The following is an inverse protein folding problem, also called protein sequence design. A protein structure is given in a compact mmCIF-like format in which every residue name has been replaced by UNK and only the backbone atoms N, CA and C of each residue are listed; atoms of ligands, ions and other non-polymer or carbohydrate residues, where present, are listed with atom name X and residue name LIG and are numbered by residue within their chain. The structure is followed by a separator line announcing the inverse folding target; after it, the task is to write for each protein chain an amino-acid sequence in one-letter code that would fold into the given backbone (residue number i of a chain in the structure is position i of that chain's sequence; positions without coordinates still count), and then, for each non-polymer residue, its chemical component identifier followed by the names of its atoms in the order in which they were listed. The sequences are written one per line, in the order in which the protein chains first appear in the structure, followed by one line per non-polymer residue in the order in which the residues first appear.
data_IF_205251935527
#
_entry.id   IF_205251935527
#
_cell.length_a   1.000
_cell.length_b   1.000
_cell.length_c   1.000
_cell.angle_alpha   90.00
_cell.angle_beta   90.00
_cell.angle_gamma   90.00
#
_symmetry.space_group_name_H-M   'P 1'
#
loop_
_entity.id
_entity.type
_entity.pdbx_description
1 polymer ?
#
# COMPACT_ATOMS: atom_id res chain seq x y z
N UNK A 1 -16.06 1.34 -4.10
CA UNK A 1 -17.98 0.09 -4.57
C UNK A 1 -17.50 -0.83 -3.28
N UNK A 2 -18.43 -1.10 -2.11
CA UNK A 2 -18.51 -2.04 -1.21
C UNK A 2 -18.62 -3.46 -1.58
N UNK A 3 -19.32 -3.78 -3.47
CA UNK A 3 -19.75 -5.28 -3.56
C UNK A 3 -18.90 -5.69 -4.87
N UNK A 4 -17.92 -5.13 -4.93
CA UNK A 4 -17.09 -5.50 -5.87
C UNK A 4 -16.27 -6.77 -4.78
N UNK A 5 -16.39 -8.26 -5.69
CA UNK A 5 -15.27 -9.66 -4.55
C UNK A 5 -13.72 -9.04 -4.95
N UNK A 6 -13.31 -8.50 -5.81
CA UNK A 6 -11.84 -7.92 -5.02
C UNK A 6 -12.00 -7.12 -4.37
N UNK A 7 -12.67 -6.16 -3.28
CA UNK A 7 -12.65 -5.36 -2.66
C UNK A 7 -13.11 -5.75 -1.64
N UNK A 8 -13.41 -6.79 -1.10
CA UNK A 8 -13.77 -7.52 0.06
C UNK A 8 -12.99 -8.28 0.38
N UNK A 9 -12.24 -9.16 -0.52
CA UNK A 9 -10.17 -9.62 -0.38
C UNK A 9 -9.57 -9.40 -0.38
N UNK A 10 -9.59 -7.72 -0.92
CA UNK A 10 -8.33 -6.54 -0.33
C UNK A 10 -8.39 -6.61 1.07
N UNK A 11 -9.55 -5.79 1.54
CA UNK A 11 -9.84 -5.48 3.25
C UNK A 11 -9.43 -6.80 3.53
N UNK A 12 -9.94 -8.15 3.26
CA UNK A 12 -9.32 -9.29 4.42
C UNK A 12 -8.19 -9.30 4.44
N UNK A 13 -7.71 -9.47 3.26
CA UNK A 13 -6.23 -9.69 3.01
C UNK A 13 -5.16 -8.67 3.98
N UNK A 14 -5.79 -7.10 3.86
CA UNK A 14 -5.21 -6.13 4.62
C UNK A 14 -5.35 -6.38 6.05
N UNK A 15 -6.24 -6.69 6.12
CA UNK A 15 -7.09 -7.04 7.83
C UNK A 15 -5.48 -7.96 8.52
N UNK A 16 -5.77 -9.01 7.46
CA UNK A 16 -4.94 -10.27 8.15
C UNK A 16 -3.07 -9.89 8.45
N UNK A 17 -2.56 -8.95 8.07
CA UNK A 17 -1.45 -8.40 7.70
C UNK A 17 -1.22 -7.52 9.10
N UNK A 18 -2.21 -6.74 9.09
CA UNK A 18 -1.93 -5.70 10.29
C UNK A 18 -1.74 -5.82 11.13
N UNK A 19 -2.16 -7.03 12.16
CA UNK A 19 -1.10 -7.29 13.50
C UNK A 19 0.49 -8.03 13.50
N UNK A 20 0.48 -8.25 12.02
CA UNK A 20 2.14 -8.93 12.33
C UNK A 20 2.60 -7.51 11.72
N UNK A 21 2.35 -6.78 11.01
CA UNK A 21 3.28 -5.31 10.69
C UNK A 21 3.04 -4.68 11.62
N UNK A 22 2.54 -4.77 12.86
CA UNK A 22 2.05 -3.36 13.77
C UNK A 22 3.26 -2.27 13.75
N UNK A 23 4.32 -3.33 14.54
CA UNK A 23 5.49 -2.25 14.98
C UNK A 23 6.50 -1.92 13.60
N UNK A 24 5.87 -1.84 12.33
CA UNK A 24 6.96 -2.22 11.28
C UNK A 24 5.84 -0.73 10.67
N UNK A 25 4.54 -0.65 10.57
CA UNK A 25 3.63 0.27 9.93
C UNK A 25 2.48 0.06 9.83
N UNK A 26 1.48 1.08 9.74
CA UNK A 26 0.21 1.38 9.79
C UNK A 26 -0.54 1.37 8.27
N UNK A 27 -1.75 0.72 8.69
CA UNK A 27 -2.29 0.23 7.18
C UNK A 27 -3.65 1.68 7.40
N UNK A 28 -3.36 2.47 6.54
CA UNK A 28 -4.88 3.13 6.03
C UNK A 28 -5.26 2.85 5.04
N UNK A 29 -6.50 2.65 4.73
CA UNK A 29 -7.82 2.33 3.61
C UNK A 29 -8.49 3.82 3.24
N UNK A 30 -8.31 4.00 2.08
CA UNK A 30 -8.72 5.28 1.95
C UNK A 30 -9.57 5.13 1.14
N UNK A 31 -11.18 5.48 0.46
CA UNK A 31 -12.24 5.77 -0.24
C UNK A 31 -11.93 6.83 -1.13
N UNK A 32 -11.78 6.18 -2.45
CA UNK A 32 -11.54 7.26 -3.78
C UNK A 32 -12.33 8.24 -3.85
N UNK A 33 -13.80 7.85 -3.99
CA UNK A 33 -14.58 8.57 -4.04
C UNK A 33 -15.43 9.54 -2.80
N UNK A 34 -15.02 9.22 -1.77
CA UNK A 34 -15.06 9.74 -0.26
C UNK A 34 -13.44 10.75 -0.29
N UNK A 35 -12.69 10.62 -0.63
CA UNK A 35 -11.35 11.93 -0.81
C UNK A 35 -11.09 11.41 -2.22
N UNK A 36 -11.46 12.65 -2.81
CA UNK A 36 -11.07 12.91 -4.38
C UNK A 36 -9.56 13.53 -4.51
N UNK A 37 -9.22 14.47 -3.34
CA UNK A 37 -8.25 15.70 -3.53
C UNK A 37 -6.81 14.48 -4.09
N UNK A 38 -6.65 13.71 -3.80
CA UNK A 38 -5.43 12.95 -3.99
C UNK A 38 -5.55 12.15 -5.28
N UNK A 39 -7.04 12.21 -6.28
CA UNK A 39 -7.11 11.02 -7.39
C UNK A 39 -5.99 11.88 -7.85
N UNK A 40 -6.05 13.29 -8.16
CA UNK A 40 -5.52 14.13 -9.49
C UNK A 40 -3.88 14.14 -9.34
N UNK A 41 -4.01 14.32 -7.94
CA UNK A 41 -2.47 14.65 -7.70
C UNK A 41 -1.50 13.21 -7.45
N UNK A 42 -2.26 12.29 -7.58
CA UNK A 42 -1.10 10.40 -7.77
C UNK A 42 -2.20 10.43 -8.77
N UNK A 43 -2.35 10.78 -9.58
CA UNK A 43 -3.10 10.01 -11.07
C UNK A 43 -3.72 8.79 -10.77
N UNK A 44 -5.21 8.45 -10.23
CA UNK A 44 -4.89 7.32 -9.04
C UNK A 44 -6.13 6.79 -10.41
N UNK A 45 -5.98 5.77 -11.52
CA UNK A 45 -6.96 5.61 -12.40
C UNK A 45 -7.40 4.18 -11.97
N UNK A 46 -6.59 3.30 -10.77
CA UNK A 46 -6.71 2.04 -10.64
C UNK A 46 -7.68 1.64 -9.94
N UNK A 47 -8.13 0.57 -9.84
CA UNK A 47 -9.25 0.28 -8.63
C UNK A 47 -8.44 0.52 -7.35
N UNK A 48 -7.54 -0.46 -6.64
CA UNK A 48 -6.63 -0.72 -5.83
C UNK A 48 -5.36 -0.28 -5.82
N UNK A 49 -4.83 0.92 -5.27
CA UNK A 49 -3.95 1.07 -5.41
C UNK A 49 -2.89 1.50 -4.03
N UNK A 50 -1.71 0.70 -3.49
CA UNK A 50 -1.02 0.99 -2.33
C UNK A 50 0.33 2.01 -2.32
N UNK A 51 0.86 3.14 -1.52
CA UNK A 51 1.38 3.83 -1.66
C UNK A 51 1.76 4.05 -0.44
N UNK A 52 3.56 3.88 0.01
CA UNK A 52 3.78 3.84 0.90
C UNK A 52 5.03 5.38 1.21
N UNK A 53 4.43 5.88 2.87
CA UNK A 53 4.96 7.05 3.16
C UNK A 53 5.36 6.71 4.57
N UNK A 54 6.61 7.65 4.39
CA UNK A 54 7.47 7.78 5.61
C UNK A 54 8.15 9.32 6.24
N UNK A 55 7.98 9.36 7.55
CA UNK A 55 7.75 10.79 7.66
C UNK A 55 7.63 12.02 6.92
N UNK A 56 6.15 12.31 6.30
CA UNK A 56 5.37 12.55 5.38
C UNK A 56 5.74 12.57 4.23
N UNK A 57 6.73 11.80 3.57
CA UNK A 57 7.40 11.84 2.42
C UNK A 57 6.79 10.54 1.69
N UNK A 58 6.53 10.48 0.79
CA UNK A 58 6.10 9.42 -0.47
C UNK A 58 7.39 9.13 -0.80
N UNK A 59 7.57 7.58 -0.46
CA UNK A 59 8.85 6.81 -0.92
C UNK A 59 8.25 5.78 -1.94
N UNK A 60 9.38 5.74 -3.42
CA UNK A 60 9.17 4.69 -4.08
C UNK A 60 9.42 3.01 -3.30
N UNK A 61 8.97 2.17 -3.38
CA UNK A 61 9.07 0.48 -3.37
C UNK A 61 10.34 -0.25 -4.20
N UNK A 62 10.93 -0.52 -3.77
CA UNK A 62 11.62 -1.71 -4.97
C UNK A 62 11.35 -2.80 -4.77
N UNK A 63 11.18 -2.98 -6.46
CA UNK A 63 10.30 -4.44 -6.78
C UNK A 63 11.66 -5.29 -7.52
N UNK A 64 12.94 -5.21 -7.23
CA UNK A 64 13.67 -5.51 -7.15
C UNK A 64 14.78 -5.81 -8.69
N UNK A 65 13.55 -5.37 -9.68
CA UNK A 65 13.44 -5.11 -11.38
C UNK A 65 13.43 -3.27 -11.30
N UNK A 66 12.96 -2.65 -10.99
CA UNK A 66 12.67 -1.19 -10.84
C UNK A 66 11.50 -0.96 -8.99
N UNK A 67 11.77 0.55 -9.03
CA UNK A 67 11.31 1.04 -8.21
C UNK A 67 9.97 1.14 -8.78
N UNK A 68 8.75 1.73 -7.78
CA UNK A 68 7.74 1.84 -8.06
C UNK A 68 6.60 2.69 -7.36
N UNK A 69 6.27 4.24 -7.69
CA UNK A 69 5.51 4.67 -6.82
C UNK A 69 3.99 4.08 -6.31
N UNK A 70 3.52 3.43 -7.10
CA UNK A 70 2.39 2.77 -6.82
C UNK A 70 2.29 1.08 -6.57
N UNK A 71 1.83 0.96 -5.85
CA UNK A 71 1.44 -0.76 -5.93
C UNK A 71 0.45 -1.31 -6.13
N UNK A 72 -0.09 -2.02 -7.17
CA UNK A 72 -0.82 -2.49 -8.18
C UNK A 72 -1.07 -3.90 -8.43
N UNK A 73 -2.14 -4.48 -8.04
CA UNK A 73 -2.07 -6.20 -7.98
C UNK A 73 -1.87 -6.97 -7.00
N UNK A 74 -0.60 -6.56 -6.27
CA UNK A 74 0.24 -7.47 -5.45
C UNK A 74 -0.55 -7.31 -3.85
N UNK A 75 -1.64 -6.64 -4.02
CA UNK A 75 -2.05 -6.03 -2.23
C UNK A 75 -3.59 -7.50 -2.30
N UNK A 76 -3.59 -8.06 -3.08
CA UNK A 76 -4.51 -9.33 -2.75
C UNK A 76 -3.71 -10.40 -2.31
N UNK A 77 -3.04 -10.42 -2.46
CA UNK A 77 -2.10 -11.01 -2.00
C UNK A 77 -1.21 -11.25 -0.47
N UNK A 78 -1.47 -11.42 0.24
CA UNK A 78 -0.89 -11.59 1.48
C UNK A 78 0.80 -11.59 1.77
N UNK A 79 1.08 -12.26 1.54
CA UNK A 79 2.65 -12.68 1.18
C UNK A 79 3.72 -11.77 0.56
N UNK A 80 3.03 -11.33 -0.95
CA UNK A 80 3.95 -10.45 -1.11
C UNK A 80 3.59 -9.64 -0.57
N UNK A 81 2.15 -8.90 -0.37
CA UNK A 81 2.35 -7.08 0.55
C UNK A 81 2.75 -7.41 1.23
N UNK A 82 3.07 -8.57 2.11
CA UNK A 82 3.82 -8.28 3.65
C UNK A 82 5.35 -8.60 3.32
N UNK A 83 5.73 -8.93 2.37
CA UNK A 83 7.67 -8.92 2.10
C UNK A 83 8.09 -7.76 1.74
N UNK A 84 6.68 -6.90 1.06
CA UNK A 84 7.30 -5.46 0.93
C UNK A 84 7.28 -4.45 2.01
N UNK A 85 6.88 -4.61 3.22
CA UNK A 85 6.40 -3.72 4.20
C UNK A 85 8.11 -3.76 4.74
N UNK A 86 8.50 -5.04 4.99
CA UNK A 86 10.07 -5.37 6.23
C UNK A 86 11.38 -4.24 4.72
N UNK A 87 11.31 -4.66 3.90
CA UNK A 87 12.45 -4.33 3.31
C UNK A 87 12.50 -2.89 3.02
N UNK A 88 11.02 -1.99 2.73
CA UNK A 88 10.67 -1.01 2.35
C UNK A 88 11.14 0.07 4.16
N UNK A 89 10.43 -0.38 5.57
CA UNK A 89 10.64 -0.14 6.62
C UNK A 89 11.79 0.07 7.18
N UNK A 90 13.16 -1.31 6.86
CA UNK A 90 14.41 -1.28 6.47
C UNK A 90 15.25 0.17 5.91
N UNK A 91 14.62 0.29 5.04
CA UNK A 91 15.10 1.35 3.61
C UNK A 91 14.89 2.50 4.35
N UNK A 92 14.00 2.84 4.55
CA UNK A 92 13.84 4.33 5.25
C UNK A 92 13.67 4.73 6.68
N UNK A 93 13.94 3.60 7.48
CA UNK A 93 14.60 3.34 8.75
C UNK A 93 16.48 4.02 8.92
N UNK A 94 17.11 3.42 8.16
CA UNK A 94 18.46 3.38 7.81
C UNK A 94 18.84 5.38 7.50
N UNK A 95 17.77 6.18 7.48
CA UNK A 95 17.91 7.26 6.74
C UNK A 95 18.37 7.45 5.52
N UNK A 96 18.26 8.97 4.91
CA UNK A 96 19.55 9.37 4.24
C UNK A 96 21.00 9.91 4.55
#
# INVERSE_FOLDING_TARGET
MDGDPNHVRTKDVLASITNPIQNLAVIYVVGRNKVMDFNTLYELQNTYVAMFLFRNKHVPVDRGTHKVDKVMGDINDKEKFADMVQPFYEAVSRGP
#
